data_IF_435685908127
#
_entry.id   IF_435685908127
#
_cell.length_a   1.000
_cell.length_b   1.000
_cell.length_c   1.000
_cell.angle_alpha   90.00
_cell.angle_beta   90.00
_cell.angle_gamma   90.00
#
_symmetry.space_group_name_H-M   'P 1'
#
loop_
_entity.id
_entity.type
_entity.pdbx_description
1 polymer ?
#
# COMPACT_ATOMS: atom_id res chain seq x y z
N UNK A 1 2.76 20.36 -6.85
CA UNK A 1 3.16 19.56 -7.68
C UNK A 1 2.32 18.35 -6.93
N UNK A 2 2.30 17.89 -8.49
CA UNK A 2 1.36 16.31 -8.79
C UNK A 2 2.49 15.19 -8.28
N UNK A 3 2.46 14.37 -7.58
CA UNK A 3 3.31 13.19 -7.16
C UNK A 3 3.02 12.15 -8.36
N UNK A 4 3.71 11.37 -8.92
CA UNK A 4 3.59 10.54 -9.58
C UNK A 4 4.00 9.33 -8.97
N UNK A 5 3.18 8.13 -9.48
CA UNK A 5 3.41 6.68 -9.00
C UNK A 5 3.08 5.74 -9.56
N UNK A 6 3.81 4.43 -9.42
CA UNK A 6 3.68 3.72 -10.32
C UNK A 6 2.95 2.45 -9.73
N UNK A 7 1.88 1.87 -10.12
CA UNK A 7 0.78 0.91 -9.49
C UNK A 7 1.13 -0.09 -10.37
N UNK A 8 1.60 -0.85 -9.96
CA UNK A 8 1.80 -2.57 -10.20
C UNK A 8 0.57 -3.45 -9.78
N UNK A 9 0.20 -3.60 -11.21
CA UNK A 9 -1.34 -4.85 -10.34
C UNK A 9 -0.90 -6.80 -10.99
N UNK A 10 -1.56 -7.46 -10.02
CA UNK A 10 -1.43 -8.77 -10.35
C UNK A 10 -2.81 -9.30 -11.04
N UNK A 11 -2.54 -10.30 -12.54
CA UNK A 11 -3.32 -10.44 -13.07
C UNK A 11 -4.77 -10.86 -12.37
N UNK A 12 -4.69 -10.88 -11.53
CA UNK A 12 -5.63 -11.45 -10.88
C UNK A 12 -6.53 -10.68 -10.24
N UNK A 13 -5.96 -9.38 -9.78
CA UNK A 13 -7.07 -8.18 -9.62
C UNK A 13 -7.48 -7.65 -11.04
N UNK A 14 -8.79 -7.60 -10.49
CA UNK A 14 -9.98 -6.35 -11.30
C UNK A 14 -9.70 -5.41 -11.99
N UNK A 15 -9.81 -5.03 -13.32
CA UNK A 15 -9.31 -3.98 -13.58
C UNK A 15 -10.18 -2.48 -13.06
N UNK A 16 -11.02 -3.02 -13.14
CA UNK A 16 -11.94 -2.12 -12.30
C UNK A 16 -11.65 -1.31 -10.97
N UNK A 17 -10.90 -2.80 -9.89
CA UNK A 17 -10.73 -2.23 -8.72
C UNK A 17 -9.24 -1.57 -8.69
N UNK A 18 -8.32 -1.78 -9.68
CA UNK A 18 -6.65 -1.06 -10.08
C UNK A 18 -7.31 0.51 -10.20
N UNK A 19 -8.37 0.45 -11.34
CA UNK A 19 -9.13 1.97 -11.38
C UNK A 19 -9.53 2.69 -10.17
N UNK A 20 -10.22 2.01 -9.45
CA UNK A 20 -10.78 2.85 -7.88
C UNK A 20 -9.52 3.21 -7.21
N UNK A 21 -8.22 2.38 -6.90
CA UNK A 21 -7.29 2.72 -6.28
C UNK A 21 -6.54 4.08 -6.98
N UNK A 22 -6.39 3.84 -8.47
CA UNK A 22 -5.99 5.03 -9.17
C UNK A 22 -6.88 6.58 -8.93
N UNK A 23 -8.08 6.38 -8.77
CA UNK A 23 -8.95 7.56 -8.79
C UNK A 23 -8.39 8.08 -7.14
N UNK A 24 -8.31 6.87 -6.08
CA UNK A 24 -8.43 7.25 -5.11
C UNK A 24 -7.10 8.09 -4.62
N UNK A 25 -5.82 7.27 -4.91
CA UNK A 25 -4.64 8.31 -5.19
C UNK A 25 -4.74 9.59 -5.75
N UNK A 26 -5.43 9.42 -6.86
CA UNK A 26 -5.74 11.26 -7.50
C UNK A 26 -6.29 12.06 -6.82
N UNK A 27 -7.42 11.79 -6.17
CA UNK A 27 -7.76 12.61 -4.53
C UNK A 27 -6.83 12.57 -3.86
N UNK A 28 -5.85 12.34 -3.29
CA UNK A 28 -4.49 12.37 -2.73
C UNK A 28 -3.61 13.14 -3.40
N UNK A 29 -3.53 13.62 -4.35
CA UNK A 29 -2.84 14.72 -5.23
C UNK A 29 -1.60 13.58 -6.05
N UNK A 30 -2.13 12.39 -5.92
CA UNK A 30 -0.86 10.96 -6.68
C UNK A 30 -1.86 11.53 -8.29
N UNK A 31 -1.25 11.28 -9.32
CA UNK A 31 -0.95 10.69 -10.71
C UNK A 31 -0.65 9.32 -10.76
N UNK A 32 -0.87 8.31 -10.30
CA UNK A 32 -0.96 6.74 -10.41
C UNK A 32 -1.20 6.02 -11.93
N UNK A 33 0.10 5.80 -12.25
CA UNK A 33 -0.17 4.95 -13.75
C UNK A 33 -0.64 3.55 -13.18
N UNK A 34 -1.33 2.91 -13.63
CA UNK A 34 -1.99 1.22 -13.62
C UNK A 34 -1.11 0.41 -14.74
N UNK A 35 -0.30 -0.31 -14.00
CA UNK A 35 0.69 -1.46 -14.97
C UNK A 35 0.31 -2.70 -14.34
N UNK A 36 -0.73 -3.70 -15.09
CA UNK A 36 -0.96 -5.00 -14.87
C UNK A 36 0.55 -5.95 -15.53
N UNK A 37 0.93 -6.42 -14.39
CA UNK A 37 2.23 -7.11 -14.48
C UNK A 37 1.76 -8.51 -15.65
N UNK A 38 2.18 -9.20 -16.61
CA UNK A 38 1.93 -10.23 -17.22
C UNK A 38 2.45 -11.47 -16.57
N UNK A 39 1.25 -12.20 -16.42
CA UNK A 39 1.74 -13.42 -15.52
C UNK A 39 2.62 -14.08 -15.85
N UNK A 40 3.59 -13.97 -14.47
CA UNK A 40 4.87 -14.39 -14.86
C UNK A 40 4.97 -16.17 -14.49
N UNK A 41 5.42 -16.82 -15.79
CA UNK A 41 5.21 -18.37 -15.90
C UNK A 41 5.68 -18.78 -14.32
N UNK A 42 5.05 -19.72 -13.60
CA UNK A 42 5.58 -20.23 -12.14
C UNK A 42 7.36 -20.70 -11.71
N UNK A 43 7.19 -19.89 -10.69
CA UNK A 43 8.88 -20.13 -9.98
C UNK A 43 9.02 -18.80 -9.17
N UNK A 44 8.55 -17.72 -9.59
CA UNK A 44 8.19 -16.32 -8.59
C UNK A 44 7.08 -15.82 -8.29
N UNK A 45 6.23 -16.23 -7.91
CA UNK A 45 4.90 -16.09 -7.56
C UNK A 45 4.80 -14.92 -6.84
N UNK A 46 4.29 -13.55 -7.08
CA UNK A 46 3.85 -12.45 -6.55
C UNK A 46 3.65 -12.79 -5.08
N UNK A 47 4.25 -12.25 -3.94
CA UNK A 47 3.09 -12.24 -2.60
C UNK A 47 3.27 -10.72 -2.30
N UNK A 48 2.05 -10.36 -3.31
CA UNK A 48 1.63 -8.98 -3.25
C UNK A 48 0.66 -9.17 -4.05
N UNK A 49 -0.34 -8.32 -4.42
CA UNK A 49 -1.96 -8.06 -5.15
C UNK A 49 -1.51 -6.78 -5.61
N UNK A 50 -0.94 -5.72 -5.11
CA UNK A 50 -1.00 -4.52 -5.58
C UNK A 50 0.54 -3.76 -4.85
N UNK A 51 1.21 -3.33 -5.97
CA UNK A 51 2.42 -2.68 -5.48
C UNK A 51 2.54 -0.87 -5.75
N UNK A 52 2.42 -0.34 -5.08
CA UNK A 52 2.16 1.38 -5.36
C UNK A 52 4.13 1.83 -4.94
N UNK A 53 4.49 2.19 -5.96
CA UNK A 53 5.95 2.60 -6.03
C UNK A 53 5.75 4.04 -6.20
N UNK A 54 5.97 4.66 -4.99
CA UNK A 54 6.21 6.48 -5.11
C UNK A 54 7.14 7.26 -3.75
N UNK A 55 7.56 8.60 -4.00
CA UNK A 55 8.11 8.93 -2.81
C UNK A 55 7.27 8.97 -1.80
N UNK A 56 7.60 8.15 -0.98
CA UNK A 56 6.74 7.48 -0.12
C UNK A 56 6.82 8.53 1.30
N UNK A 57 7.61 9.68 1.93
CA UNK A 57 7.65 9.96 3.00
C UNK A 57 6.82 11.57 1.98
N UNK A 58 7.10 11.66 1.03
CA UNK A 58 6.38 13.01 0.20
C UNK A 58 4.76 12.46 0.04
N UNK A 59 4.51 11.44 0.03
CA UNK A 59 3.49 11.10 -0.25
C UNK A 59 2.44 11.40 1.08
N UNK A 60 2.79 10.33 2.42
CA UNK A 60 2.54 10.19 3.55
C UNK A 60 2.59 11.68 4.30
N UNK A 61 3.52 12.67 4.00
CA UNK A 61 3.21 14.06 3.95
C UNK A 61 2.24 14.77 3.85
N UNK A 62 2.17 14.70 2.56
CA UNK A 62 0.87 15.34 1.62
C UNK A 62 -0.32 14.69 1.86
N UNK A 63 -0.85 13.60 2.24
CA UNK A 63 -2.12 13.01 2.94
C UNK A 63 -1.88 12.90 4.49
N UNK A 64 -1.16 13.30 5.16
CA UNK A 64 -1.75 13.94 6.54
C UNK A 64 -1.85 15.30 6.62
N UNK A 65 -0.85 16.16 5.53
CA UNK A 65 -1.39 17.82 5.19
C UNK A 65 -2.68 17.76 4.77
N UNK A 66 -3.25 17.25 3.90
CA UNK A 66 -3.97 17.36 2.96
C UNK A 66 -5.37 17.10 3.71
N UNK A 67 -5.50 16.26 4.69
CA UNK A 67 -6.53 15.84 5.73
C UNK A 67 -7.84 16.14 5.61
N UNK A 68 -8.12 16.72 4.42
CA UNK A 68 -9.86 16.24 4.13
C UNK A 68 -10.02 14.64 4.44
N UNK A 69 -10.67 14.27 5.46
CA UNK A 69 -11.13 12.71 5.97
C UNK A 69 -11.26 12.15 4.55
N UNK A 70 -12.24 13.42 4.35
CA UNK A 70 -12.49 12.53 3.01
C UNK A 70 -11.51 11.92 1.63
N UNK A 71 -10.75 12.18 1.39
CA UNK A 71 -9.64 11.80 0.46
C UNK A 71 -9.13 10.34 1.03
N UNK A 72 -8.91 10.36 2.67
CA UNK A 72 -8.10 9.45 3.47
C UNK A 72 -9.19 8.28 3.39
N UNK A 73 -10.15 8.64 3.74
CA UNK A 73 -11.66 7.61 3.58
C UNK A 73 -11.39 6.79 2.31
N UNK A 74 -11.63 7.45 1.18
CA UNK A 74 -11.40 7.17 0.10
C UNK A 74 -10.33 5.93 -0.18
N UNK A 75 -9.05 6.56 -0.10
CA UNK A 75 -8.19 5.66 -0.24
C UNK A 75 -8.02 4.13 1.03
N UNK A 76 -8.80 4.43 1.85
CA UNK A 76 -8.96 2.91 2.95
C UNK A 76 -9.96 1.95 2.30
N UNK A 77 -11.13 3.18 1.68
CA UNK A 77 -12.20 1.86 1.34
C UNK A 77 -11.68 1.34 -0.04
N UNK A 78 -10.76 2.16 -0.75
CA UNK A 78 -10.41 1.54 -2.20
C UNK A 78 -9.46 0.24 -1.59
N UNK A 79 -8.45 0.77 -0.53
CA UNK A 79 -7.51 -0.15 0.03
C UNK A 79 -8.02 -1.71 0.30
N UNK A 80 -9.83 -1.36 1.06
CA UNK A 80 -10.65 -2.16 2.06
C UNK A 80 -11.32 -3.08 0.95
N UNK A 81 -11.90 -2.65 -0.23
CA UNK A 81 -12.07 -3.42 -1.43
C UNK A 81 -10.93 -3.97 -2.18
N UNK A 82 -10.34 -3.78 -1.99
CA UNK A 82 -9.14 -4.62 -3.17
C UNK A 82 -8.91 -6.04 -1.95
N UNK A 83 -8.32 -5.31 -1.06
CA UNK A 83 -7.66 -6.43 -0.53
C UNK A 83 -9.35 -7.13 0.95
N UNK A 84 -10.37 -7.04 0.28
CA UNK A 84 -11.70 -7.55 1.22
C UNK A 84 -12.00 -7.98 0.23
N UNK A 85 -12.23 -7.96 -1.06
CA UNK A 85 -13.12 -8.66 -1.93
C UNK A 85 -12.63 -10.62 -2.19
N UNK A 86 -13.65 -11.06 -2.25
CA UNK A 86 -13.48 -12.48 -2.21
C UNK A 86 -12.45 -12.93 -3.64
N UNK A 87 -11.33 -13.38 -3.24
CA UNK A 87 -10.11 -13.45 -4.66
C UNK A 87 -10.89 -15.01 -5.05
N UNK A 88 -11.13 -14.81 -6.49
CA UNK A 88 -11.26 -15.53 -7.43
C UNK A 88 -10.24 -16.86 -7.18
N UNK A 89 -9.42 -16.81 -6.70
CA UNK A 89 -8.15 -17.56 -6.14
C UNK A 89 -7.48 -17.56 -4.63
N UNK A 90 -8.17 -18.44 -3.74
CA UNK A 90 -7.96 -18.36 -2.04
C UNK A 90 -6.55 -17.96 -2.10
N UNK A 91 -5.21 -18.37 -2.94
CA UNK A 91 -4.33 -17.63 -2.38
C UNK A 91 -4.07 -16.52 -2.64
N UNK A 92 -4.73 -15.52 -3.20
CA UNK A 92 -5.08 -14.48 -3.59
C UNK A 92 -5.77 -13.52 -2.06
N UNK A 93 -6.04 -14.33 -1.48
CA UNK A 93 -6.77 -13.47 0.07
C UNK A 93 -6.12 -13.63 0.87
N UNK A 94 -4.63 -13.87 0.56
CA UNK A 94 -3.89 -13.60 1.64
C UNK A 94 -2.21 -12.35 1.01
N UNK A 95 -2.50 -12.06 -0.25
CA UNK A 95 -1.56 -11.30 -0.69
C UNK A 95 -1.90 -9.61 -0.09
N UNK A 96 -1.31 -9.35 0.69
CA UNK A 96 -0.74 -7.74 0.82
C UNK A 96 -1.18 -6.78 -0.19
N UNK A 97 -1.17 -5.59 -0.15
CA UNK A 97 -0.52 -4.47 -1.18
C UNK A 97 0.54 -3.91 -0.24
N UNK A 98 1.39 -3.48 -1.15
CA UNK A 98 2.45 -3.26 -0.59
C UNK A 98 2.77 -1.67 -1.22
N UNK A 99 3.34 -0.92 -0.56
CA UNK A 99 3.80 0.62 -0.81
C UNK A 99 5.40 0.83 -0.48
N UNK A 100 5.97 1.07 -1.85
CA UNK A 100 7.14 1.09 -1.80
C UNK A 100 7.81 2.25 -2.23
N UNK A 101 8.72 2.88 -1.67
CA UNK A 101 9.45 3.85 -1.47
C UNK A 101 10.65 3.78 -2.41
N UNK A 102 10.39 5.35 -3.94
CA UNK A 102 11.19 4.69 -4.76
C UNK A 102 12.60 5.11 -4.22
N UNK A 103 12.83 6.25 -3.43
CA UNK A 103 14.32 6.44 -3.35
C UNK A 103 15.23 5.26 -2.98
N UNK A 104 14.59 4.31 -1.39
CA UNK A 104 15.08 3.57 -0.81
C UNK A 104 14.51 2.35 -0.85
N UNK A 105 13.54 2.08 -1.79
CA UNK A 105 13.21 0.78 -1.63
C UNK A 105 12.81 0.13 -0.46
N UNK A 106 12.65 1.27 0.76
CA UNK A 106 11.20 0.80 1.64
C UNK A 106 10.11 0.48 1.48
N UNK A 107 9.53 -0.69 2.30
CA UNK A 107 8.03 -1.16 2.00
C UNK A 107 7.37 -1.02 3.46
N UNK A 108 5.95 -0.54 2.57
CA UNK A 108 5.26 -1.00 4.04
C UNK A 108 4.09 -1.72 3.43
N UNK A 109 3.61 -2.83 4.24
CA UNK A 109 2.51 -3.85 3.76
C UNK A 109 1.50 -3.44 4.54
N UNK A 110 0.30 -2.97 3.36
CA UNK A 110 -0.98 -2.99 3.96
C UNK A 110 -1.82 -4.42 3.85
N UNK A 111 -2.30 -4.96 4.76
CA UNK A 111 -3.16 -6.66 4.95
C UNK A 111 -4.24 -5.97 5.13
N UNK A 112 -5.47 -7.28 4.57
CA UNK A 112 -6.79 -6.89 4.90
C UNK A 112 -6.74 -6.90 6.34
N UNK A 113 -7.85 -5.86 6.66
CA UNK A 113 -8.93 -5.77 7.95
C UNK A 113 -7.97 -4.69 9.19
N UNK A 114 -7.08 -3.74 8.13
CA UNK A 114 -6.14 -2.93 9.42
C UNK A 114 -6.98 -2.35 9.86
N UNK A 115 -7.46 -1.68 11.04
CA UNK A 115 -7.31 -0.80 11.80
C UNK A 115 -7.93 0.43 11.53
N UNK A 116 -8.72 1.71 11.70
CA UNK A 116 -8.28 2.80 11.52
C UNK A 116 -7.18 3.27 11.98
N UNK A 117 -6.88 2.69 12.93
CA UNK A 117 -5.52 3.71 13.85
C UNK A 117 -4.96 3.29 13.24
N UNK A 118 -4.46 2.28 12.51
CA UNK A 118 -2.93 1.74 11.51
C UNK A 118 -2.58 2.79 10.38
N UNK A 119 -3.94 3.06 9.85
CA UNK A 119 -3.81 4.27 8.83
C UNK A 119 -3.44 5.67 9.20
N UNK A 120 -3.93 5.92 10.56
CA UNK A 120 -4.02 6.98 11.40
C UNK A 120 -2.35 7.47 11.63
N UNK A 121 -1.90 6.41 12.34
CA UNK A 121 -0.21 6.53 12.60
C UNK A 121 0.60 6.44 11.33
N UNK A 122 -0.01 5.67 10.15
CA UNK A 122 0.99 5.52 9.05
C UNK A 122 1.07 6.76 8.47
N UNK A 123 0.55 8.09 8.91
CA UNK A 123 0.93 9.14 7.85
C UNK A 123 1.34 9.92 8.92
N UNK A 124 1.71 9.79 9.91
CA UNK A 124 2.47 10.07 11.17
C UNK A 124 3.95 9.29 11.17
N UNK A 125 4.37 8.36 10.46
CA UNK A 125 5.58 7.68 10.32
C UNK A 125 6.60 8.59 9.72
N UNK A 126 8.11 8.76 10.38
CA UNK A 126 8.87 9.49 9.66
C UNK A 126 9.29 8.06 9.11
N UNK A 127 9.66 8.11 7.80
CA UNK A 127 10.39 6.82 7.55
C UNK A 127 11.93 6.72 7.29
N UNK A 128 12.53 8.12 7.34
CA UNK A 128 14.14 8.15 7.64
C UNK A 128 14.38 7.41 8.90
N UNK A 129 13.74 7.32 9.82
CA UNK A 129 13.50 6.28 11.36
C UNK A 129 13.78 4.74 11.24
N UNK A 130 13.61 4.18 9.48
CA UNK A 130 13.62 2.98 9.46
C UNK A 130 14.19 2.87 8.36
N UNK A 131 15.50 1.63 8.67
CA UNK A 131 16.08 1.63 7.48
C UNK A 131 16.06 0.04 6.96
N UNK A 132 15.46 -0.71 7.50
CA UNK A 132 15.72 -2.16 6.89
C UNK A 132 13.83 -2.89 7.10
N UNK A 133 13.92 -3.89 5.97
CA UNK A 133 12.40 -4.58 6.08
C UNK A 133 11.30 -3.93 5.34
N UNK A 134 10.39 -4.97 5.26
CA UNK A 134 8.64 -4.37 5.33
C UNK A 134 7.90 -3.83 6.66
N UNK A 135 7.76 -2.58 6.56
CA UNK A 135 7.06 -1.88 7.67
C UNK A 135 5.88 -2.98 7.80
N UNK A 136 5.32 -3.77 9.19
CA UNK A 136 3.71 -4.14 9.38
C UNK A 136 3.38 -2.97 10.67
N UNK A 137 2.41 -3.45 10.46
CA UNK A 137 0.68 -3.18 11.66
C UNK A 137 1.01 -4.14 12.45
N UNK A 138 1.99 -3.66 13.67
CA UNK A 138 1.77 -5.24 14.71
C UNK A 138 0.26 -4.48 16.00
N UNK A 139 -0.61 -5.23 15.48
CA UNK A 139 -1.72 -4.85 16.40
C UNK A 139 -2.04 -4.60 17.88
N UNK A 140 -0.65 -6.03 18.53
CA UNK A 140 -1.16 -5.82 20.19
C UNK A 140 -0.17 -4.76 20.39
N UNK A 141 0.51 -4.40 19.74
CA UNK A 141 1.44 -2.85 20.02
C UNK A 141 0.99 -1.81 19.78
N UNK A 142 0.04 -1.57 18.74
CA UNK A 142 -0.57 -0.57 17.98
C UNK A 142 0.73 0.34 16.97
N UNK A 143 1.55 -0.21 16.27
CA UNK A 143 2.87 0.67 15.70
C UNK A 143 3.31 -0.34 14.60
N UNK A 144 4.03 0.89 14.05
CA UNK A 144 4.37 -0.24 12.65
C UNK A 144 5.88 0.15 12.79
N UNK A 145 5.83 -1.40 12.51
CA UNK A 145 7.32 -1.93 12.85
C UNK A 145 8.24 -3.01 11.65
N UNK A 146 9.41 -2.51 11.58
CA UNK A 146 10.14 -3.79 10.45
C UNK A 146 10.22 -5.12 11.21
N UNK A 147 10.15 -6.12 9.61
CA UNK A 147 10.15 -7.62 10.96
C UNK A 147 11.70 -7.46 11.39
N UNK A 148 12.96 -7.29 10.77
CA UNK A 148 14.64 -7.50 11.06
C UNK A 148 14.32 -6.77 12.70
N UNK A 149 13.30 -6.89 13.62
CA UNK A 149 12.90 -6.15 14.56
C UNK A 149 12.97 -7.40 16.02
N UNK A 150 13.44 -8.90 15.59
CA UNK A 150 13.74 -9.80 16.30
C UNK A 150 14.97 -10.33 15.99
N UNK A 151 16.16 -9.56 16.16
CA UNK A 151 17.26 -10.17 17.43
C UNK A 151 18.05 -9.08 17.99
N UNK A 152 18.12 -8.56 19.01
CA UNK A 152 18.97 -8.83 20.21
C UNK A 152 18.47 -9.45 21.27
#
# INVERSE_FOLDING_TARGET
>A
MELSADLLVDPGVPAADADLLAEALAQCGVAAQAKVLAPRRAGEQLSWLVLLALPLQTFLTTVGETAARDAYAGLRRAVGRVLGAPPSDPAAAERPMVLQDEETGLRIVLSAGLPPEAYRTLVQLRLTDYREGPLHYDRHQRRWRSIPDEIR
#
